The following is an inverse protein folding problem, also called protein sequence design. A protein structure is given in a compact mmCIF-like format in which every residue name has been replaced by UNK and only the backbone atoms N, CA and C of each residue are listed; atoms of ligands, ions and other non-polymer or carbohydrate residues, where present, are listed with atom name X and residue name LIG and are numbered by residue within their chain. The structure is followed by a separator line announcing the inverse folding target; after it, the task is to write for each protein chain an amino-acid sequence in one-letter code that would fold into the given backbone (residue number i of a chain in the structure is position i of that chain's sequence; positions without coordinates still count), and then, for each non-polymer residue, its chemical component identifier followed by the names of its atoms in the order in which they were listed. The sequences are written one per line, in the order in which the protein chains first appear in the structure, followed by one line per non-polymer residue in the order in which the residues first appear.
data_IF_490418387336
#
_entry.id   IF_490418387336
#
_cell.length_a   1.000
_cell.length_b   1.000
_cell.length_c   1.000
_cell.angle_alpha   90.00
_cell.angle_beta   90.00
_cell.angle_gamma   90.00
#
_symmetry.space_group_name_H-M   'P 1'
#
loop_
_entity.id
_entity.type
_entity.pdbx_description
1 polymer ?
#
# COMPACT_ATOMS: atom_id res chain seq x y z
N UNK A 1 -29.06 -2.41 8.22
CA UNK A 1 -28.32 -3.68 8.08
C UNK A 1 -26.97 -3.40 7.69
N UNK A 2 -26.12 -4.19 8.90
CA UNK A 2 -24.56 -4.25 8.67
C UNK A 2 -23.72 -5.33 8.13
N UNK A 3 -22.90 -5.35 6.85
CA UNK A 3 -22.50 -6.49 6.34
C UNK A 3 -21.12 -6.79 7.07
N UNK A 4 -21.02 -7.80 7.25
CA UNK A 4 -19.64 -7.64 7.32
C UNK A 4 -19.05 -8.46 6.21
N UNK A 5 -17.85 -7.74 6.07
CA UNK A 5 -17.02 -8.24 4.84
C UNK A 5 -15.53 -8.39 5.31
N UNK A 6 -14.49 -9.18 5.43
CA UNK A 6 -13.20 -9.72 5.31
C UNK A 6 -12.43 -10.72 4.75
N UNK A 7 -11.63 -9.86 3.76
CA UNK A 7 -10.82 -10.46 3.12
C UNK A 7 -9.04 -10.17 3.36
N UNK A 8 -8.27 -11.32 3.76
CA UNK A 8 -7.08 -11.27 3.43
C UNK A 8 -6.27 -11.89 2.35
N UNK A 9 -5.11 -11.24 2.04
CA UNK A 9 -4.23 -11.96 1.07
C UNK A 9 -2.78 -11.31 1.31
N UNK A 10 -1.73 -12.23 1.36
CA UNK A 10 -0.44 -12.19 1.70
C UNK A 10 -0.04 -11.19 0.92
N UNK A 11 0.82 -10.59 1.49
CA UNK A 11 2.06 -9.47 0.72
C UNK A 11 3.18 -10.37 0.72
N UNK A 12 3.51 -10.94 -0.79
CA UNK A 12 4.79 -11.84 -1.07
C UNK A 12 5.88 -11.29 -2.28
N UNK A 13 7.18 -10.94 -2.32
CA UNK A 13 8.27 -10.56 -3.20
C UNK A 13 7.78 -11.29 -4.24
N UNK A 14 7.85 -12.62 -4.50
CA UNK A 14 7.91 -13.65 -5.16
C UNK A 14 6.78 -13.38 -6.33
N UNK A 15 5.53 -12.93 -5.82
CA UNK A 15 4.36 -12.32 -6.59
C UNK A 15 4.90 -11.39 -7.75
N UNK A 16 5.78 -10.33 -7.25
CA UNK A 16 5.84 -8.80 -7.61
C UNK A 16 5.57 -7.46 -6.71
N UNK A 17 5.15 -8.15 -5.24
CA UNK A 17 4.36 -6.81 -4.50
C UNK A 17 5.42 -6.46 -3.39
N UNK A 18 5.35 -5.57 -2.65
CA UNK A 18 6.67 -5.46 -1.89
C UNK A 18 5.75 -4.72 -0.96
N UNK A 19 5.93 -4.67 0.35
CA UNK A 19 5.50 -4.23 1.71
C UNK A 19 5.35 -2.58 1.37
N UNK A 20 6.68 -2.04 1.23
CA UNK A 20 6.64 -0.42 1.15
C UNK A 20 5.81 0.24 -0.28
N UNK A 21 5.64 -0.70 -1.24
CA UNK A 21 4.59 -0.12 -2.52
C UNK A 21 2.75 -0.56 -1.70
N UNK A 22 3.13 -1.55 -0.77
CA UNK A 22 1.68 -1.58 -0.49
C UNK A 22 0.99 -0.77 0.64
N UNK A 23 1.78 0.13 1.62
CA UNK A 23 1.94 0.68 2.56
C UNK A 23 1.66 2.04 1.84
N UNK A 24 2.44 2.92 1.35
CA UNK A 24 2.60 3.61 0.33
C UNK A 24 1.00 4.25 -0.43
N UNK A 25 0.49 2.95 -0.91
CA UNK A 25 -0.58 2.96 -1.37
C UNK A 25 -1.63 2.92 -0.74
N UNK A 26 -1.79 2.03 0.56
CA UNK A 26 -2.61 2.03 1.35
C UNK A 26 -3.17 3.83 2.37
N UNK A 27 -1.95 4.14 2.62
CA UNK A 27 -1.53 5.49 3.36
C UNK A 27 -1.68 6.55 2.16
N UNK A 28 -1.53 6.15 1.37
CA UNK A 28 -1.60 7.72 0.10
C UNK A 28 -0.41 8.58 0.20
N UNK A 29 0.72 7.96 0.77
CA UNK A 29 2.39 8.78 1.03
C UNK A 29 3.26 8.35 -0.02
N UNK A 30 4.41 9.09 -0.32
CA UNK A 30 5.46 8.26 -0.61
C UNK A 30 6.62 7.61 0.36
N UNK A 31 6.90 6.79 -0.19
CA UNK A 31 8.19 6.16 0.49
C UNK A 31 8.87 5.35 -0.20
N UNK A 32 10.16 5.52 0.02
CA UNK A 32 11.77 4.88 -0.72
C UNK A 32 12.03 3.85 -0.13
N UNK A 33 11.71 2.37 -0.79
CA UNK A 33 12.61 1.15 -0.39
C UNK A 33 13.83 1.51 -0.29
N UNK A 34 14.37 1.54 0.94
CA UNK A 34 16.36 1.41 0.20
C UNK A 34 16.74 0.23 0.44
N UNK A 35 16.10 -1.05 0.05
CA UNK A 35 17.14 -2.21 -0.50
C UNK A 35 16.95 -2.14 -1.67
N UNK A 36 15.72 -1.38 -2.26
CA UNK A 36 16.09 -1.58 -3.95
C UNK A 36 16.15 0.07 -4.68
N UNK A 37 16.11 1.24 -4.11
CA UNK A 37 16.27 2.50 -4.18
C UNK A 37 15.12 2.80 -4.73
N UNK A 38 13.90 2.24 -4.40
CA UNK A 38 12.66 2.44 -5.19
C UNK A 38 11.98 3.74 -4.80
N UNK A 39 11.24 4.37 -5.02
CA UNK A 39 10.26 5.38 -4.61
C UNK A 39 9.09 5.00 -5.11
N UNK A 40 8.38 4.52 -4.25
CA UNK A 40 6.77 4.58 -4.36
C UNK A 40 5.85 5.63 -3.61
N UNK A 41 5.52 6.58 -4.62
CA UNK A 41 4.69 8.23 -4.65
C UNK A 41 3.40 7.75 -4.99
N UNK A 42 2.68 7.66 -3.94
CA UNK A 42 1.00 7.41 -4.21
C UNK A 42 0.25 8.78 -3.25
N UNK A 43 0.85 9.81 -3.19
CA UNK A 43 0.48 11.17 -2.62
C UNK A 43 -0.83 11.78 -3.52
N UNK A 44 -0.81 11.43 -4.69
CA UNK A 44 -1.98 11.90 -5.52
C UNK A 44 -3.24 11.26 -5.40
N UNK A 45 -2.95 9.62 -4.74
CA UNK A 45 -4.36 9.14 -4.37
C UNK A 45 -5.41 9.33 -3.65
N UNK A 46 -6.46 9.48 -4.37
CA UNK A 46 -7.69 9.90 -3.92
C UNK A 46 -8.54 9.00 -2.78
N UNK A 47 -9.44 8.88 -1.82
CA UNK A 47 -9.90 8.28 -1.06
C UNK A 47 -9.57 7.65 -0.08
N UNK A 48 -8.64 7.92 0.33
CA UNK A 48 -7.59 8.14 1.41
C UNK A 48 -7.73 8.69 2.47
N UNK A 49 -8.09 8.59 3.64
CA UNK A 49 -8.65 9.16 5.02
C UNK A 49 -7.13 9.92 5.58
N UNK A 50 -7.35 11.20 5.51
CA UNK A 50 -5.80 12.05 5.86
C UNK A 50 -7.25 12.52 7.65
N UNK A 51 -5.93 12.69 8.51
CA UNK A 51 -6.56 13.60 10.17
C UNK A 51 -5.33 14.81 9.40
#
# INVERSE_FOLDING_TARGET
MAIYHLSTKPVSRSSGRTATASIAYRAGIAIKDERTGKEHDYTKRSGVVST
#
